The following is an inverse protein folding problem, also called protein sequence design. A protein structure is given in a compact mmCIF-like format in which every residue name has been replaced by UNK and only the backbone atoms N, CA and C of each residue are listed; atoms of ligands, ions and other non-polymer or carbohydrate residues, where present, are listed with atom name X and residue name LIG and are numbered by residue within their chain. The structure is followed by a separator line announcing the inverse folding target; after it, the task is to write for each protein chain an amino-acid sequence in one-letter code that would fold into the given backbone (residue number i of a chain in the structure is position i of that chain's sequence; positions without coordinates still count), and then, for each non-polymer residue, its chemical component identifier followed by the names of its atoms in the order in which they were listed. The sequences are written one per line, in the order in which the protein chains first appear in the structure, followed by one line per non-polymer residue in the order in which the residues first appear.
data_IF_311790384660
#
_entry.id   IF_311790384660
#
_cell.length_a   1.000
_cell.length_b   1.000
_cell.length_c   1.000
_cell.angle_alpha   90.00
_cell.angle_beta   90.00
_cell.angle_gamma   90.00
#
_symmetry.space_group_name_H-M   'P 1'
#
loop_
_entity.id
_entity.type
_entity.pdbx_description
1 polymer ?
#
# COMPACT_ATOMS: atom_id res chain seq x y z
N UNK A 1 -3.88 -22.92 6.19
CA UNK A 1 -2.98 -22.14 6.40
C UNK A 1 -2.47 -22.33 8.01
N UNK A 2 -1.50 -21.86 8.51
CA UNK A 2 -1.15 -22.49 9.75
C UNK A 2 -0.95 -20.68 10.63
N UNK A 3 -1.72 -20.76 11.66
CA UNK A 3 -1.75 -19.62 11.96
C UNK A 3 -0.54 -18.55 12.80
N UNK A 4 0.09 -19.55 12.68
CA UNK A 4 1.75 -18.73 12.43
C UNK A 4 2.15 -18.00 11.26
N UNK A 5 1.66 -18.26 9.79
CA UNK A 5 1.91 -17.77 8.31
C UNK A 5 1.22 -16.57 8.66
N UNK A 6 -0.09 -16.55 9.46
CA UNK A 6 -1.39 -15.29 9.08
C UNK A 6 -0.96 -14.42 10.28
N UNK A 7 -0.25 -14.86 11.42
CA UNK A 7 0.46 -13.39 11.83
C UNK A 7 1.62 -12.73 11.32
N UNK A 8 2.36 -13.45 10.90
CA UNK A 8 3.47 -12.88 9.84
C UNK A 8 3.00 -12.47 8.78
N UNK A 9 1.75 -12.84 7.97
CA UNK A 9 1.37 -11.49 6.64
C UNK A 9 1.19 -10.51 7.25
N UNK A 10 -0.02 -10.24 8.24
CA UNK A 10 -0.41 -9.53 9.11
C UNK A 10 0.65 -8.60 9.44
N UNK A 11 1.95 -8.81 10.05
CA UNK A 11 2.60 -7.89 10.38
C UNK A 11 3.56 -7.21 9.51
N UNK A 12 3.76 -7.90 8.49
CA UNK A 12 4.70 -8.02 6.64
C UNK A 12 3.31 -6.41 6.35
N UNK A 13 2.09 -7.18 6.16
CA UNK A 13 1.24 -5.61 5.47
C UNK A 13 1.08 -4.56 6.41
N UNK A 14 1.25 -4.67 7.66
CA UNK A 14 1.09 -3.27 8.87
C UNK A 14 2.21 -2.48 8.30
N UNK A 15 3.79 -3.25 8.47
CA UNK A 15 4.60 -2.72 8.11
C UNK A 15 4.75 -1.72 6.55
N UNK A 16 4.28 -2.67 6.16
CA UNK A 16 4.31 -2.36 4.73
C UNK A 16 3.58 -0.61 4.28
N UNK A 17 2.31 -1.37 5.18
CA UNK A 17 1.56 -0.14 5.55
C UNK A 17 2.44 1.48 6.28
N UNK A 18 2.64 1.34 7.09
CA UNK A 18 3.65 2.25 7.75
C UNK A 18 4.71 2.76 7.31
N UNK A 19 5.14 2.19 5.95
CA UNK A 19 5.97 3.01 5.38
C UNK A 19 5.55 3.81 3.98
N UNK A 20 4.45 3.27 3.63
CA UNK A 20 3.52 3.78 2.32
C UNK A 20 3.17 5.01 3.38
N UNK A 21 2.92 5.39 4.72
CA UNK A 21 2.27 6.69 4.83
C UNK A 21 3.66 7.46 5.32
N UNK A 22 4.22 7.12 5.88
CA UNK A 22 6.12 7.88 5.72
C UNK A 22 6.33 8.45 3.92
N UNK A 23 6.04 7.81 3.42
CA UNK A 23 5.94 8.22 1.84
C UNK A 23 4.61 9.27 1.59
N UNK A 24 3.64 8.93 2.50
CA UNK A 24 2.95 10.22 1.91
C UNK A 24 2.56 11.24 2.39
N UNK A 25 3.32 11.49 3.85
CA UNK A 25 3.56 12.63 4.18
C UNK A 25 4.62 12.99 3.91
N UNK A 26 5.56 12.83 3.18
CA UNK A 26 7.05 13.13 2.29
C UNK A 26 6.48 13.93 0.97
N UNK A 27 5.58 12.95 0.43
CA UNK A 27 5.05 13.22 -1.31
C UNK A 27 4.02 14.80 -0.53
N UNK A 28 3.09 14.88 0.34
CA UNK A 28 2.20 15.89 0.75
C UNK A 28 3.46 16.93 0.96
N UNK A 29 4.08 17.00 1.77
CA UNK A 29 4.88 17.93 2.27
C UNK A 29 5.60 19.01 0.98
N UNK A 30 6.37 18.51 0.43
CA UNK A 30 7.25 18.59 -0.92
C UNK A 30 6.56 17.62 -2.27
N UNK A 31 5.43 18.16 -2.84
CA UNK A 31 4.76 18.04 -3.93
C UNK A 31 5.51 18.32 -5.22
N UNK A 32 6.59 18.98 -5.13
CA UNK A 32 7.88 19.27 -6.61
C UNK A 32 9.08 18.84 -5.71
N UNK A 33 9.47 17.94 -5.42
CA UNK A 33 10.39 17.42 -4.35
C UNK A 33 10.73 16.41 -5.58
N UNK A 34 12.43 16.61 -5.68
CA UNK A 34 13.18 15.54 -6.25
C UNK A 34 12.73 13.94 -6.20
N UNK A 35 12.17 13.44 -4.95
CA UNK A 35 12.01 12.75 -4.36
C UNK A 35 10.24 12.14 -4.52
N UNK A 36 9.61 13.12 -5.30
CA UNK A 36 8.46 12.49 -5.04
C UNK A 36 8.05 11.35 -5.96
N UNK A 37 8.92 11.54 -7.09
CA UNK A 37 8.37 10.32 -8.29
C UNK A 37 9.22 9.06 -7.83
N UNK A 38 10.28 8.95 -7.12
CA UNK A 38 10.64 7.68 -6.60
C UNK A 38 9.97 7.12 -5.80
N UNK A 39 9.68 8.10 -4.74
CA UNK A 39 8.59 7.83 -3.45
C UNK A 39 6.99 7.00 -4.28
N UNK A 40 6.57 8.18 -5.24
CA UNK A 40 4.90 7.37 -5.86
C UNK A 40 5.50 6.23 -6.36
N UNK A 41 6.63 5.92 -6.91
CA UNK A 41 6.71 4.49 -7.72
C UNK A 41 6.56 3.67 -6.33
N UNK A 42 7.87 3.68 -5.60
CA UNK A 42 7.91 2.51 -4.19
C UNK A 42 6.39 2.36 -3.65
N UNK A 43 5.66 3.77 -3.62
CA UNK A 43 4.67 3.30 -2.60
C UNK A 43 3.49 2.58 -3.53
N UNK A 44 3.72 2.45 -4.61
CA UNK A 44 2.85 1.45 -6.08
C UNK A 44 3.49 0.22 -5.97
N UNK A 45 4.94 0.00 -5.77
CA UNK A 45 5.11 -1.23 -5.61
C UNK A 45 4.88 -2.13 -4.31
N UNK A 46 5.03 -1.45 -3.51
CA UNK A 46 4.71 -1.68 -1.78
C UNK A 46 2.93 -1.95 -1.96
N UNK A 47 2.48 -1.37 -2.73
CA UNK A 47 0.94 -2.12 -2.94
C UNK A 47 0.27 -2.47 -3.36
N UNK A 48 1.40 -2.66 -4.44
CA UNK A 48 0.58 -4.37 -5.48
C UNK A 48 1.71 -4.94 -4.25
N UNK A 49 2.67 -5.44 -3.89
CA UNK A 49 3.12 -6.54 -2.94
C UNK A 49 1.91 -6.62 -1.70
N UNK A 50 1.87 -5.70 -1.66
CA UNK A 50 0.07 -5.96 -0.16
C UNK A 50 -1.03 -6.94 -1.00
N UNK A 51 -1.29 -6.49 -2.10
CA UNK A 51 -2.23 -7.24 -2.77
C UNK A 51 -1.95 -8.48 -3.25
N UNK A 52 -0.90 -8.35 -3.36
CA UNK A 52 -0.38 -9.98 -3.49
C UNK A 52 -0.06 -11.08 -2.55
N UNK A 53 0.17 -10.72 -1.64
CA UNK A 53 0.18 -11.26 0.13
C UNK A 53 -1.34 -11.41 0.58
N UNK A 54 -2.15 -10.50 0.46
CA UNK A 54 -3.62 -10.67 0.61
C UNK A 54 -4.03 -11.91 -0.28
N UNK A 55 -4.32 -11.82 -1.77
CA UNK A 55 -4.58 -12.86 -2.89
C UNK A 55 -4.40 -14.26 -1.90
N UNK A 56 -2.96 -14.38 -1.73
CA UNK A 56 -2.34 -15.57 -1.26
C UNK A 56 -2.78 -16.13 0.11
N UNK A 57 -3.75 -15.01 1.07
CA UNK A 57 -4.36 -15.58 2.08
C UNK A 57 -5.59 -16.45 2.52
N UNK A 58 -6.09 -16.66 2.81
CA UNK A 58 -7.46 -17.77 3.02
C UNK A 58 -8.64 -16.28 3.13
N UNK A 59 -9.64 -16.74 2.93
CA UNK A 59 -10.56 -15.52 2.58
C UNK A 59 -11.34 -15.17 4.09
N UNK A 60 -10.78 -15.68 5.20
CA UNK A 60 -11.21 -14.91 6.35
C UNK A 60 -10.00 -14.10 6.66
N UNK A 61 -9.33 -14.32 6.27
CA UNK A 61 -7.87 -13.59 6.56
C UNK A 61 -7.63 -12.57 5.64
N UNK A 62 -8.02 -12.68 4.32
CA UNK A 62 -7.65 -11.59 3.16
C UNK A 62 -8.95 -10.48 3.68
N UNK A 63 -10.38 -10.66 4.45
CA UNK A 63 -11.56 -9.96 4.44
C UNK A 63 -10.68 -8.91 5.71
N UNK A 64 -10.48 -9.27 6.85
CA UNK A 64 -9.33 -8.68 7.82
C UNK A 64 -8.44 -8.05 7.25
N UNK A 65 -7.19 -8.47 6.77
CA UNK A 65 -6.18 -7.57 5.73
C UNK A 65 -6.92 -6.53 5.19
N UNK A 66 -7.81 -6.74 4.04
CA UNK A 66 -8.82 -5.76 3.36
C UNK A 66 -9.16 -4.60 4.04
N UNK A 67 -9.52 -5.11 5.05
CA UNK A 67 -10.66 -4.00 5.87
C UNK A 67 -9.36 -3.26 6.97
N UNK A 68 -8.40 -3.48 7.29
CA UNK A 68 -7.21 -2.63 8.09
C UNK A 68 -6.75 -2.02 6.80
N UNK A 69 -6.19 -2.54 5.69
CA UNK A 69 -5.83 -1.38 4.80
C UNK A 69 -6.76 -0.14 3.75
N UNK A 70 -7.69 -0.77 4.10
CA UNK A 70 -9.14 0.08 3.30
C UNK A 70 -8.88 1.61 3.52
N UNK A 71 -8.58 2.27 4.38
CA UNK A 71 -8.77 3.83 4.15
C UNK A 71 -7.13 4.57 3.90
N UNK A 72 -6.42 3.87 3.81
CA UNK A 72 -4.87 4.17 3.50
C UNK A 72 -4.84 3.71 2.14
N UNK A 73 -5.97 2.75 1.80
CA UNK A 73 -5.85 2.73 0.39
C UNK A 73 -6.52 3.54 -0.37
N UNK A 74 -7.69 4.16 0.21
CA UNK A 74 -8.85 4.88 -0.46
C UNK A 74 -8.41 6.53 -0.17
N UNK A 75 -7.16 6.55 0.70
CA UNK A 75 -6.76 7.87 0.76
C UNK A 75 -5.56 7.96 -0.32
N UNK A 76 -4.89 7.21 -0.44
CA UNK A 76 -3.66 7.07 -1.48
C UNK A 76 -4.35 6.94 -2.61
N UNK A 77 -5.46 6.23 -3.36
CA UNK A 77 -5.72 6.51 -4.82
C UNK A 77 -6.51 7.78 -5.11
N UNK A 78 -7.15 8.26 -4.09
CA UNK A 78 -8.00 9.32 -3.91
C UNK A 78 -7.10 10.77 -4.31
N UNK A 79 -5.88 10.74 -3.54
CA UNK A 79 -4.69 11.61 -4.23
C UNK A 79 -3.60 11.79 -5.24
N UNK A 80 -3.00 10.63 -5.11
CA UNK A 80 -2.57 10.23 -6.41
C UNK A 80 -2.67 9.03 -7.18
N UNK A 81 -3.72 8.23 -6.88
CA UNK A 81 -4.05 6.99 -7.50
C UNK A 81 -4.35 7.57 -9.09
N UNK A 82 -3.98 9.02 -9.45
CA UNK A 82 -4.51 9.57 -10.84
C UNK A 82 -2.79 9.21 -11.90
N UNK A 83 -3.38 7.88 -12.71
CA UNK A 83 -2.40 8.06 -13.68
C UNK A 83 -2.64 9.09 -14.50
N UNK A 84 -1.93 9.48 -15.14
CA UNK A 84 -1.90 10.63 -15.94
C UNK A 84 -1.65 9.36 -17.52
N UNK A 85 -3.02 9.57 -18.05
CA UNK A 85 -3.34 8.93 -19.23
C UNK A 85 -3.02 9.05 -20.28
N UNK A 86 -1.35 10.19 -20.37
CA UNK A 86 -1.09 10.13 -21.95
C UNK A 86 -0.06 9.64 -21.85
N UNK A 87 0.28 8.22 -21.26
CA UNK A 87 1.01 7.12 -22.21
C UNK A 87 0.58 6.12 -23.10
N UNK A 88 -0.29 6.74 -23.81
CA UNK A 88 -0.47 5.62 -25.08
C UNK A 88 -0.33 6.12 -26.76
#
# INVERSE_FOLDING_TARGET
MSAKSDKFYHRVIQNKVASIEEHLEGMQRDPHGHEYEPWKKEVDSLWKSIFEIINGMDEENQKVSLSCISEVWVSYITHFGVVNPDNS
#
